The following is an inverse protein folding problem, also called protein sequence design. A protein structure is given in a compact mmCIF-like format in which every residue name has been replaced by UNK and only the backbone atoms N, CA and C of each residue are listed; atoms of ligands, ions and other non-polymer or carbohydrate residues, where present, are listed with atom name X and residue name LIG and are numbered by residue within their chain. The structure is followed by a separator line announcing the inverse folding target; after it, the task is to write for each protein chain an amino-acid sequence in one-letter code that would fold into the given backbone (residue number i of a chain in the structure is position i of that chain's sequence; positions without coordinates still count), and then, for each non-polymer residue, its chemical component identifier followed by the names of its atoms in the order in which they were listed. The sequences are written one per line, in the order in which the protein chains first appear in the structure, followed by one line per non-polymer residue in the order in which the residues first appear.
data_IF_356864843059
#
_entry.id   IF_356864843059
#
_cell.length_a   1.000
_cell.length_b   1.000
_cell.length_c   1.000
_cell.angle_alpha   90.00
_cell.angle_beta   90.00
_cell.angle_gamma   90.00
#
_symmetry.space_group_name_H-M   'P 1'
#
loop_
_entity.id
_entity.type
_entity.pdbx_description
1 polymer ?
#
# COMPACT_ATOMS: atom_id res chain seq x y z
N UNK A 1 7.02 -16.16 -2.73
CA UNK A 1 6.04 -15.57 -2.49
C UNK A 1 5.73 -15.95 -1.05
N UNK A 2 4.90 -14.74 -0.55
CA UNK A 2 5.03 -14.21 0.81
C UNK A 2 3.73 -14.18 1.25
N UNK A 3 3.15 -15.47 2.46
CA UNK A 3 1.77 -15.20 2.87
C UNK A 3 1.49 -15.10 4.42
N UNK A 4 0.68 -14.62 4.48
CA UNK A 4 0.44 -14.38 5.98
C UNK A 4 0.12 -14.93 6.65
N UNK A 5 1.16 -15.00 7.57
CA UNK A 5 0.66 -15.86 8.94
C UNK A 5 -0.56 -15.31 10.04
N UNK A 6 -0.78 -16.28 11.11
CA UNK A 6 -1.86 -16.14 12.24
C UNK A 6 -1.23 -14.64 12.84
N UNK A 7 0.16 -15.03 13.17
CA UNK A 7 0.36 -13.82 13.66
C UNK A 7 0.05 -11.84 13.59
N UNK A 8 0.46 -12.18 12.13
CA UNK A 8 -0.10 -11.22 11.34
C UNK A 8 -1.34 -11.01 11.10
N UNK A 9 -2.09 -11.61 11.78
CA UNK A 9 -3.51 -10.84 11.72
C UNK A 9 -3.89 -10.57 13.40
N UNK A 10 -3.56 -10.60 14.08
CA UNK A 10 -3.30 -10.26 15.64
C UNK A 10 -3.90 -8.87 15.35
N UNK A 11 -4.65 -8.16 16.46
CA UNK A 11 -4.99 -7.02 16.92
C UNK A 11 -5.53 -6.12 15.86
N UNK A 12 -5.85 -6.71 14.54
CA UNK A 12 -6.08 -6.07 13.27
C UNK A 12 -7.16 -4.60 13.15
N UNK A 13 -8.37 -4.87 14.56
CA UNK A 13 -9.17 -3.80 14.78
C UNK A 13 -8.45 -2.59 15.10
N UNK A 14 -7.41 -3.24 16.31
CA UNK A 14 -6.81 -1.68 17.07
C UNK A 14 -5.51 -1.34 15.86
N UNK A 15 -4.73 -2.26 14.94
CA UNK A 15 -3.94 -1.77 13.93
C UNK A 15 -5.07 -1.01 12.57
N UNK A 16 -5.94 -1.26 12.57
CA UNK A 16 -7.02 -0.38 11.47
C UNK A 16 -6.79 0.95 12.27
N UNK A 17 -7.54 1.00 13.17
CA UNK A 17 -7.81 2.36 14.12
C UNK A 17 -6.92 2.89 14.18
N UNK A 18 -5.42 2.49 14.16
CA UNK A 18 -4.31 3.03 14.47
C UNK A 18 -3.62 3.87 13.01
N UNK A 19 -3.96 2.87 11.76
CA UNK A 19 -4.14 2.83 10.42
C UNK A 19 -4.83 4.22 10.22
N UNK A 20 -5.85 4.08 10.44
CA UNK A 20 -6.87 5.21 10.25
C UNK A 20 -6.69 6.77 10.63
N UNK A 21 -6.18 6.70 11.79
CA UNK A 21 -5.45 8.07 12.84
C UNK A 21 -4.93 8.82 12.23
N UNK A 22 -3.31 7.78 11.46
CA UNK A 22 -2.31 7.98 10.94
C UNK A 22 -2.68 8.64 8.90
N UNK A 23 -3.32 7.80 9.09
CA UNK A 23 -3.85 8.52 7.24
C UNK A 23 -4.67 10.16 7.68
N UNK A 24 -5.38 9.72 8.56
CA UNK A 24 -6.29 11.29 8.49
C UNK A 24 -5.48 12.29 9.30
N UNK A 25 -4.39 11.83 9.83
CA UNK A 25 -3.75 12.87 9.96
C UNK A 25 -2.91 13.21 9.21
N UNK A 26 -2.24 12.51 8.02
CA UNK A 26 -0.78 12.49 7.06
C UNK A 26 -2.10 13.29 5.55
N UNK A 27 -3.36 13.29 5.35
CA UNK A 27 -3.62 13.27 4.26
C UNK A 27 -5.11 14.03 4.39
N UNK A 28 -5.44 14.06 5.89
CA UNK A 28 -6.89 14.51 6.10
C UNK A 28 -8.24 14.06 5.66
N UNK A 29 -7.85 13.11 5.43
CA UNK A 29 -8.96 11.58 4.80
C UNK A 29 -9.14 10.56 5.59
N UNK A 30 -9.83 9.61 5.90
CA UNK A 30 -10.01 8.46 6.14
C UNK A 30 -10.36 7.33 5.38
N UNK A 31 -9.95 5.82 5.63
CA UNK A 31 -9.56 4.85 4.24
C UNK A 31 -10.98 5.03 3.64
N UNK A 32 -12.13 5.13 4.33
CA UNK A 32 -13.58 5.01 3.15
C UNK A 32 -13.59 6.18 2.23
N UNK A 33 -13.23 7.47 2.95
CA UNK A 33 -13.40 8.75 2.41
C UNK A 33 -12.64 8.40 0.88
N UNK A 34 -10.92 7.83 0.95
CA UNK A 34 -9.87 7.84 -0.02
C UNK A 34 -10.40 6.32 -1.28
N UNK A 35 -10.91 5.34 -0.66
CA UNK A 35 -11.79 4.27 -1.24
C UNK A 35 -13.05 5.43 -2.15
N UNK A 36 -13.93 5.91 -1.58
CA UNK A 36 -15.05 6.86 -1.84
C UNK A 36 -14.69 7.98 -3.26
N UNK A 37 -13.31 7.95 -3.76
CA UNK A 37 -12.69 8.93 -4.05
C UNK A 37 -12.06 8.39 -5.43
N UNK A 38 -11.41 7.26 -4.95
CA UNK A 38 -10.70 6.19 -6.00
C UNK A 38 -11.72 5.73 -7.21
N UNK A 39 -12.76 5.42 -6.21
CA UNK A 39 -13.44 4.22 -6.89
C UNK A 39 -14.91 4.90 -7.48
N UNK A 40 -15.50 5.92 -6.64
CA UNK A 40 -16.67 6.72 -6.73
C UNK A 40 -17.47 6.24 -6.22
N UNK A 41 -17.60 5.17 -5.26
CA UNK A 41 -18.88 4.31 -4.73
C UNK A 41 -18.92 4.19 -3.46
N UNK A 42 -20.05 3.53 -3.03
CA UNK A 42 -20.23 3.98 -1.52
C UNK A 42 -20.89 2.43 -0.69
N UNK A 43 -20.54 2.25 0.77
CA UNK A 43 -20.94 1.00 0.97
C UNK A 43 -22.59 1.51 1.30
N UNK A 44 -23.85 0.52 1.15
CA UNK A 44 -24.98 0.75 1.88
C UNK A 44 -25.44 -0.65 2.17
N UNK A 45 -25.29 -1.36 3.39
CA UNK A 45 -25.56 -2.47 3.99
C UNK A 45 -26.00 -3.52 2.98
N UNK A 46 -24.50 -4.27 2.22
CA UNK A 46 -24.95 -5.25 1.65
C UNK A 46 -23.98 -6.32 2.48
N UNK A 47 -24.82 -7.66 1.71
CA UNK A 47 -24.34 -9.10 2.40
C UNK A 47 -23.43 -9.66 1.84
N UNK A 48 -22.23 -10.20 2.20
CA UNK A 48 -21.29 -10.58 2.38
C UNK A 48 -20.86 -11.87 2.83
N UNK A 49 -20.62 -13.23 1.77
CA UNK A 49 -20.43 -14.37 1.98
C UNK A 49 -18.60 -14.50 2.07
N UNK A 50 -18.19 -14.87 3.26
CA UNK A 50 -16.61 -15.39 3.53
C UNK A 50 -16.64 -17.05 3.23
N UNK A 51 -15.74 -17.43 2.28
CA UNK A 51 -15.86 -18.68 1.92
C UNK A 51 -14.45 -19.14 2.14
N UNK A 52 -13.81 -19.96 3.42
CA UNK A 52 -12.69 -20.33 3.80
C UNK A 52 -12.29 -21.02 2.43
N UNK A 53 -11.04 -21.16 2.06
CA UNK A 53 -10.48 -22.11 0.44
C UNK A 53 -9.55 -22.55 1.37
N UNK A 54 -9.40 -24.32 0.88
CA UNK A 54 -8.31 -25.28 1.45
C UNK A 54 -7.65 -25.81 0.45
N UNK A 55 -7.66 -24.98 -0.91
CA UNK A 55 -6.92 -25.26 -1.65
C UNK A 55 -5.31 -24.77 -1.79
N UNK A 56 -3.74 -25.52 -2.30
CA UNK A 56 -2.68 -25.37 -1.50
C UNK A 56 -2.19 -24.92 -0.05
N UNK A 57 -1.78 -24.12 0.61
CA UNK A 57 -1.67 -24.33 1.77
C UNK A 57 -2.53 -24.67 2.95
N UNK A 58 -3.64 -24.59 2.48
CA UNK A 58 -5.16 -25.15 3.59
C UNK A 58 -5.34 -23.75 4.17
N UNK A 59 -6.09 -23.35 5.07
CA UNK A 59 -7.05 -22.50 5.55
C UNK A 59 -5.97 -21.56 6.46
N UNK A 60 -5.85 -20.58 6.38
CA UNK A 60 -4.60 -19.63 6.78
C UNK A 60 -5.88 -19.49 8.01
N UNK A 61 -5.71 -20.14 9.48
CA UNK A 61 -6.18 -19.41 10.72
C UNK A 61 -6.49 -17.79 10.76
N UNK A 62 -7.70 -17.57 11.58
CA UNK A 62 -7.85 -15.94 11.62
C UNK A 62 -8.30 -15.29 10.05
N UNK A 63 -7.87 -15.90 9.08
CA UNK A 63 -8.15 -15.12 7.96
C UNK A 63 -9.16 -15.01 7.30
N UNK A 64 -10.06 -15.96 7.26
CA UNK A 64 -11.92 -15.99 7.31
C UNK A 64 -12.35 -14.58 8.05
N UNK A 65 -12.10 -14.74 9.50
CA UNK A 65 -12.37 -13.94 10.30
C UNK A 65 -11.82 -12.78 9.90
N UNK A 66 -10.78 -12.19 9.89
CA UNK A 66 -10.52 -11.05 8.95
C UNK A 66 -10.96 -10.11 7.90
N UNK A 67 -11.62 -11.01 6.87
CA UNK A 67 -12.41 -10.81 5.62
C UNK A 67 -13.98 -10.56 6.02
N UNK A 68 -13.90 -9.52 7.03
CA UNK A 68 -15.73 -9.91 7.71
C UNK A 68 -16.54 -8.00 7.04
N UNK A 69 -16.27 -8.40 5.29
CA UNK A 69 -16.75 -7.37 4.85
C UNK A 69 -16.51 -7.16 3.27
N UNK A 70 -17.65 -8.23 2.11
CA UNK A 70 -17.62 -8.18 0.53
C UNK A 70 -18.92 -8.63 -0.19
N UNK A 71 -18.86 -7.59 -1.18
CA UNK A 71 -20.57 -7.13 -1.64
C UNK A 71 -21.13 -8.13 -3.30
N UNK A 72 -22.08 -7.88 -3.71
CA UNK A 72 -22.48 -8.67 -4.89
C UNK A 72 -22.02 -7.17 -5.90
N UNK A 73 -22.02 -7.82 -7.42
CA UNK A 73 -22.53 -7.21 -9.11
C UNK A 73 -21.89 -7.36 -9.67
N UNK A 74 -21.15 -9.01 -10.32
CA UNK A 74 -20.51 -9.86 -11.09
C UNK A 74 -19.16 -8.74 -11.29
N UNK A 75 -18.71 -7.89 -10.84
CA UNK A 75 -17.17 -7.38 -10.63
C UNK A 75 -16.56 -7.90 -10.13
N UNK A 76 -15.28 -8.45 -10.02
CA UNK A 76 -13.95 -9.06 -9.55
C UNK A 76 -12.66 -7.83 -9.17
N UNK A 77 -12.51 -7.65 -7.88
CA UNK A 77 -11.43 -7.41 -7.81
C UNK A 77 -10.55 -8.17 -7.47
N UNK A 78 -9.33 -7.45 -7.54
CA UNK A 78 -8.04 -8.18 -7.33
C UNK A 78 -7.12 -7.82 -6.35
N UNK A 79 -7.19 -8.70 -5.19
CA UNK A 79 -6.11 -8.19 -4.05
C UNK A 79 -4.98 -7.42 -4.25
N UNK A 80 -4.09 -7.91 -4.79
CA UNK A 80 -2.67 -6.57 -5.75
C UNK A 80 -3.21 -5.96 -6.21
N UNK A 81 -3.57 -6.00 -6.96
CA UNK A 81 -4.38 -4.38 -7.61
C UNK A 81 -4.85 -3.31 -6.40
N UNK A 82 -5.43 -3.68 -5.89
CA UNK A 82 -7.03 -2.85 -5.44
C UNK A 82 -5.88 -2.46 -3.81
N UNK A 83 -4.76 -3.51 -3.20
CA UNK A 83 -3.98 -3.17 -2.27
C UNK A 83 -3.05 -1.66 -2.58
N UNK A 84 -2.38 -2.08 -4.00
CA UNK A 84 -1.18 -1.41 -4.53
C UNK A 84 -1.82 0.13 -5.34
N UNK A 85 -3.56 0.27 -5.15
CA UNK A 85 -3.72 1.37 -5.96
C UNK A 85 -3.86 2.18 -4.58
N UNK A 86 -4.59 1.46 -3.67
CA UNK A 86 -4.69 2.39 -2.37
C UNK A 86 -3.67 2.86 -1.21
N UNK A 87 -2.57 2.14 -1.01
CA UNK A 87 -1.55 2.37 -1.00
C UNK A 87 -0.71 3.77 -1.04
N UNK A 88 -0.76 3.28 -2.85
CA UNK A 88 -0.54 4.44 -3.39
C UNK A 88 -0.98 6.00 -3.43
N UNK A 89 -2.12 6.24 -3.40
CA UNK A 89 -3.40 6.83 -3.13
C UNK A 89 -3.24 7.76 -2.07
N UNK A 90 -2.70 6.74 -0.99
CA UNK A 90 -2.36 7.36 0.53
C UNK A 90 -1.04 7.90 0.37
N UNK A 91 -0.18 7.18 0.33
CA UNK A 91 1.13 7.68 -0.37
C UNK A 91 1.30 9.31 -1.10
N UNK A 92 -0.07 9.46 -2.19
CA UNK A 92 0.05 10.88 -2.56
C UNK A 92 -0.79 11.57 -2.19
N UNK A 93 -1.28 11.64 -1.30
CA UNK A 93 -2.20 12.51 -0.47
C UNK A 93 -1.51 12.96 0.66
N UNK A 94 -0.39 12.98 0.97
CA UNK A 94 0.96 13.40 1.91
C UNK A 94 0.57 14.91 1.70
N UNK A 95 -0.38 15.88 2.82
CA UNK A 95 -0.52 16.93 2.91
C UNK A 95 0.78 17.81 3.36
N UNK A 96 1.68 17.38 3.60
CA UNK A 96 2.77 17.89 3.83
C UNK A 96 3.92 17.92 2.86
N UNK A 97 3.75 17.53 1.40
CA UNK A 97 4.44 16.79 0.71
C UNK A 97 4.47 18.36 -0.44
N UNK A 98 5.65 18.99 -0.83
CA UNK A 98 6.23 20.20 -1.77
C UNK A 98 6.52 19.81 -3.18
N UNK A 99 6.17 18.44 -3.41
CA UNK A 99 6.71 18.18 -4.65
C UNK A 99 5.58 16.77 -4.91
N UNK A 100 5.40 16.30 -6.50
CA UNK A 100 4.79 15.27 -6.93
C UNK A 100 6.23 13.71 -7.46
N UNK A 101 6.90 14.30 -6.15
CA UNK A 101 7.93 13.16 -6.60
C UNK A 101 7.78 12.15 -5.37
N UNK A 102 7.34 10.79 -5.56
CA UNK A 102 6.87 9.91 -4.98
C UNK A 102 8.20 8.73 -5.33
N UNK A 103 8.35 7.90 -4.40
CA UNK A 103 9.45 6.68 -4.49
C UNK A 103 8.49 5.65 -4.47
N UNK A 104 8.59 4.42 -5.49
CA UNK A 104 7.84 3.33 -5.65
C UNK A 104 9.55 2.22 -5.11
N UNK A 105 9.19 1.58 -4.00
CA UNK A 105 10.12 0.41 -3.53
C UNK A 105 9.14 -1.12 -3.92
N UNK A 106 9.99 -2.05 -4.39
CA UNK A 106 9.32 -2.86 -5.22
C UNK A 106 8.06 -2.76 -5.92
N UNK A 107 8.86 -3.64 -6.93
CA UNK A 107 8.29 -3.38 -8.50
C UNK A 107 6.97 -4.68 -8.90
N UNK A 108 7.50 -5.68 -7.85
CA UNK A 108 6.08 -7.03 -8.18
C UNK A 108 4.69 -6.28 -8.22
N UNK A 109 3.94 -7.21 -8.13
CA UNK A 109 2.40 -7.37 -8.28
C UNK A 109 1.37 -6.11 -7.75
N UNK A 110 2.19 -6.29 -6.22
CA UNK A 110 1.14 -4.80 -5.52
C UNK A 110 1.78 -3.23 -6.15
N UNK A 111 3.22 -3.26 -5.74
CA UNK A 111 3.67 -2.31 -6.19
C UNK A 111 4.03 -1.44 -7.63
N UNK A 112 3.84 -2.32 -8.93
CA UNK A 112 3.70 -2.26 -10.30
C UNK A 112 2.49 -1.52 -10.31
N UNK A 113 1.55 -1.93 -9.40
CA UNK A 113 -0.47 -1.21 -10.02
C UNK A 113 -0.16 -0.10 -9.15
N UNK A 114 0.73 0.05 -7.65
CA UNK A 114 0.45 1.31 -7.36
C UNK A 114 1.37 1.99 -7.99
N UNK A 115 2.41 1.53 -9.12
CA UNK A 115 3.20 2.28 -10.21
C UNK A 115 2.18 2.98 -11.08
N UNK A 116 1.94 2.35 -11.33
CA UNK A 116 0.99 2.67 -12.41
C UNK A 116 0.20 3.85 -12.14
N UNK A 117 -0.67 3.66 -10.83
CA UNK A 117 -1.76 4.59 -10.63
C UNK A 117 -1.66 5.69 -10.38
N UNK A 118 0.01 5.72 -10.05
CA UNK A 118 0.47 7.48 -9.84
C UNK A 118 1.15 7.93 -10.83
N UNK A 119 1.60 7.08 -11.60
CA UNK A 119 1.52 7.75 -13.25
C UNK A 119 0.12 8.36 -13.81
N UNK A 120 -0.88 7.50 -13.77
CA UNK A 120 -1.93 7.79 -13.93
C UNK A 120 -2.68 9.48 -13.24
N UNK A 121 -2.25 9.41 -12.49
CA UNK A 121 -2.52 10.22 -11.50
C UNK A 121 -1.51 11.72 -11.76
N UNK A 122 -0.47 11.73 -12.53
CA UNK A 122 0.29 12.23 -13.10
C UNK A 122 1.50 13.10 -11.99
N UNK A 123 1.90 11.54 -11.19
CA UNK A 123 3.07 11.66 -10.01
C UNK A 123 4.38 12.09 -11.08
N UNK A 124 5.38 12.29 -10.81
CA UNK A 124 6.98 11.48 -11.15
C UNK A 124 7.14 10.44 -9.96
N UNK A 125 7.21 9.53 -11.09
CA UNK A 125 7.20 8.36 -9.63
C UNK A 125 8.73 7.97 -10.30
N UNK A 126 9.23 8.05 -8.92
CA UNK A 126 10.77 6.91 -8.65
C UNK A 126 10.70 5.95 -8.43
N UNK A 127 11.61 4.77 -8.52
CA UNK A 127 11.55 3.63 -8.50
C UNK A 127 12.88 2.52 -8.56
N UNK A 128 12.53 1.87 -7.63
CA UNK A 128 13.68 0.77 -7.13
C UNK A 128 12.97 -0.45 -7.13
N UNK A 129 13.46 -1.48 -7.73
CA UNK A 129 13.78 -3.53 -7.24
C UNK A 129 14.87 -3.88 -8.00
N UNK A 130 15.45 -4.51 -7.14
CA UNK A 130 16.39 -5.38 -7.79
C UNK A 130 16.68 -6.35 -8.67
N UNK A 131 15.44 -6.71 -9.16
CA UNK A 131 14.95 -7.18 -10.46
C UNK A 131 15.20 -6.33 -11.43
N UNK A 132 16.24 -6.09 -12.53
CA UNK A 132 16.77 -5.49 -13.63
C UNK A 132 15.59 -5.62 -14.53
N UNK A 133 15.08 -6.65 -14.41
CA UNK A 133 13.85 -6.84 -15.70
C UNK A 133 12.51 -6.60 -15.60
N UNK A 134 12.05 -6.12 -14.14
CA UNK A 134 11.53 -5.82 -13.52
C UNK A 134 11.33 -4.44 -13.48
N UNK A 135 12.73 -3.92 -13.26
CA UNK A 135 12.58 -2.20 -13.71
C UNK A 135 12.59 -1.61 -15.03
N UNK A 136 13.34 -2.93 -16.12
CA UNK A 136 13.30 -2.27 -17.61
C UNK A 136 11.57 -2.15 -18.24
N UNK A 137 10.77 -3.49 -17.70
CA UNK A 137 9.76 -3.53 -17.69
C UNK A 137 8.56 -1.78 -17.51
N UNK A 138 9.09 -1.63 -15.94
CA UNK A 138 8.31 -0.65 -15.84
C UNK A 138 8.96 0.41 -16.16
N UNK A 139 10.09 0.93 -16.83
CA UNK A 139 10.54 2.45 -17.35
C UNK A 139 9.98 2.02 -18.66
N UNK A 140 9.46 1.28 -19.59
CA UNK A 140 8.97 0.91 -20.78
C UNK A 140 7.75 1.35 -20.82
N UNK A 141 6.82 0.43 -19.74
CA UNK A 141 5.73 0.88 -19.84
C UNK A 141 5.07 1.63 -19.19
N UNK A 142 5.53 1.80 -18.13
CA UNK A 142 5.04 2.67 -17.13
C UNK A 142 5.33 4.40 -17.49
N UNK A 143 6.81 4.32 -17.83
CA UNK A 143 7.73 5.92 -17.62
C UNK A 143 7.97 6.11 -16.61
N UNK A 144 8.69 4.90 -15.82
CA UNK A 144 8.62 5.61 -14.14
C UNK A 144 10.46 6.35 -14.53
N UNK A 145 10.57 6.59 -13.40
CA UNK A 145 12.20 7.46 -13.16
C UNK A 145 13.01 6.30 -12.27
N UNK A 146 13.74 5.46 -13.25
CA UNK A 146 14.68 4.69 -12.40
C UNK A 146 15.46 5.58 -11.06
N UNK A 147 15.41 5.17 -9.87
CA UNK A 147 15.85 5.58 -8.85
C UNK A 147 16.98 4.67 -8.16
N UNK A 148 18.18 5.50 -8.34
CA UNK A 148 19.56 5.10 -7.60
C UNK A 148 19.57 5.01 -6.07
N UNK A 149 19.33 4.13 -5.47
CA UNK A 149 20.15 4.30 -3.72
C UNK A 149 21.13 5.23 -3.53
N UNK A 150 22.07 5.35 -4.49
CA UNK A 150 23.10 6.32 -4.44
C UNK A 150 23.09 7.36 -4.30
N UNK A 151 22.26 8.09 -5.26
CA UNK A 151 22.08 9.17 -5.37
C UNK A 151 21.70 10.07 -4.27
N UNK A 152 21.82 11.07 -4.14
CA UNK A 152 21.17 12.42 -2.99
C UNK A 152 19.90 12.63 -3.14
N UNK A 153 18.43 11.62 -3.16
CA UNK A 153 17.40 12.54 -3.61
C UNK A 153 16.25 11.97 -2.44
N UNK A 154 15.62 12.45 -1.70
CA UNK A 154 15.28 12.13 -0.77
C UNK A 154 13.45 12.58 -0.77
N UNK A 155 12.70 11.57 -0.37
CA UNK A 155 11.14 11.77 -0.65
C UNK A 155 10.52 11.94 0.16
N UNK A 156 9.49 13.02 0.50
CA UNK A 156 8.50 13.16 1.34
C UNK A 156 7.35 12.30 1.23
N UNK A 157 7.06 11.07 0.04
CA UNK A 157 6.27 10.30 -0.16
C UNK A 157 6.76 8.94 -0.57
N UNK A 158 6.11 8.22 -0.08
CA UNK A 158 7.06 6.71 -0.68
C UNK A 158 5.90 5.66 -0.73
N UNK A 159 5.63 4.53 -1.04
CA UNK A 159 5.04 3.53 -1.10
C UNK A 159 6.19 2.51 -1.17
N UNK A 160 6.30 1.29 -0.60
CA UNK A 160 6.93 0.14 -0.11
C UNK A 160 6.52 -1.09 0.05
N UNK A 161 6.70 -2.02 -1.26
CA UNK A 161 5.65 -2.80 -1.09
C UNK A 161 6.50 -4.04 -1.80
N UNK A 162 7.61 -4.39 -0.48
CA UNK A 162 8.40 -5.61 -0.82
C UNK A 162 8.30 -6.53 0.37
N UNK A 163 8.68 -7.67 0.07
CA UNK A 163 8.53 -8.92 1.71
C UNK A 163 9.50 -9.01 1.84
N UNK A 164 10.84 -7.70 2.11
CA UNK A 164 12.06 -7.83 3.36
C UNK A 164 11.84 -6.69 4.28
N UNK A 165 12.46 -6.67 4.97
CA UNK A 165 12.81 -6.05 6.34
C UNK A 165 14.26 -4.48 5.51
N UNK A 166 13.94 -3.53 5.93
CA UNK A 166 15.23 -2.36 6.09
C UNK A 166 15.51 -2.07 4.69
N UNK A 167 14.46 -2.14 3.75
CA UNK A 167 14.22 -1.59 2.50
C UNK A 167 14.26 -0.54 1.92
N UNK A 168 14.26 0.43 3.21
CA UNK A 168 14.20 1.98 3.11
C UNK A 168 15.63 2.36 3.54
N UNK A 169 16.05 3.27 3.45
CA UNK A 169 17.30 3.91 3.97
C UNK A 169 17.55 5.65 3.98
N UNK A 170 18.28 5.79 4.69
CA UNK A 170 17.99 7.46 5.53
C UNK A 170 18.60 8.63 4.39
N UNK A 171 18.70 7.94 2.92
CA UNK A 171 19.41 8.93 2.12
C UNK A 171 17.99 9.26 1.35
N UNK A 172 17.32 8.01 1.09
CA UNK A 172 15.79 7.78 0.45
C UNK A 172 14.39 8.78 1.14
N UNK A 173 14.46 9.17 2.98
CA UNK A 173 13.51 9.72 3.02
C UNK A 173 14.22 11.13 3.78
N UNK A 174 12.99 11.90 3.64
CA UNK A 174 12.83 13.51 4.49
C UNK A 174 13.03 13.32 5.53
N UNK A 175 13.11 14.07 6.30
CA UNK A 175 12.94 14.44 7.53
C UNK A 175 11.64 14.54 8.14
N UNK A 176 10.62 15.32 7.33
CA UNK A 176 9.20 14.79 7.51
C UNK A 176 8.60 14.27 6.14
N UNK A 177 7.93 12.75 6.18
CA UNK A 177 7.62 11.70 5.52
C UNK A 177 6.23 10.87 5.43
N UNK A 178 6.12 10.32 4.84
CA UNK A 178 4.56 9.45 4.68
C UNK A 178 5.20 8.22 3.77
N UNK A 179 4.97 6.82 4.94
CA UNK A 179 5.67 6.18 4.06
C UNK A 179 4.41 5.12 3.74
N UNK A 180 3.96 4.68 3.00
CA UNK A 180 2.80 3.83 2.98
C UNK A 180 3.21 2.58 2.79
N UNK A 181 2.90 1.60 3.59
CA UNK A 181 3.42 -0.23 3.30
C UNK A 181 2.77 -1.04 3.43
N UNK A 182 2.01 -1.75 2.43
CA UNK A 182 1.35 -2.82 2.62
C UNK A 182 2.44 -4.43 2.73
N UNK A 183 4.17 -4.07 3.00
CA UNK A 183 4.86 -5.45 2.66
C UNK A 183 5.26 -5.79 4.92
N UNK A 184 5.35 -6.95 4.45
CA UNK A 184 5.60 -7.46 5.94
C UNK A 184 6.85 -8.52 5.34
N UNK A 185 7.56 -8.49 6.67
CA UNK A 185 8.05 -7.52 7.68
C UNK A 185 7.88 -6.20 7.03
N UNK A 186 8.16 -4.83 7.94
CA UNK A 186 8.57 -3.38 8.00
C UNK A 186 9.26 -3.33 6.92
N UNK A 187 9.47 -2.18 6.10
CA UNK A 187 10.56 -1.90 5.11
C UNK A 187 11.44 -0.76 6.18
N UNK A 188 10.70 -0.12 6.43
CA UNK A 188 11.54 1.01 7.50
C UNK A 188 12.36 0.18 8.69
N UNK A 189 13.41 0.76 8.78
CA UNK A 189 14.18 0.64 9.72
C UNK A 189 13.88 1.39 11.28
N UNK A 190 13.85 0.93 12.46
CA UNK A 190 13.62 1.59 13.69
C UNK A 190 13.94 2.74 13.72
N UNK A 191 15.21 3.14 13.87
CA UNK A 191 16.18 3.96 13.98
C UNK A 191 16.00 5.33 13.10
N UNK A 192 15.72 4.83 11.79
CA UNK A 192 15.07 5.71 10.40
C UNK A 192 13.70 6.49 11.31
N UNK A 193 12.65 5.35 11.61
CA UNK A 193 11.36 5.79 11.77
C UNK A 193 11.65 6.58 13.36
N UNK A 194 12.70 7.02 14.34
CA UNK A 194 12.94 7.78 15.58
C UNK A 194 13.34 9.01 15.19
N UNK A 195 14.34 8.68 14.20
CA UNK A 195 15.03 9.91 14.23
C UNK A 195 14.30 10.89 13.05
N UNK A 196 13.04 10.83 12.00
CA UNK A 196 12.71 11.34 11.40
C UNK A 196 11.22 11.76 12.04
N UNK A 197 10.41 12.47 11.20
CA UNK A 197 9.02 12.70 11.80
C UNK A 197 8.50 11.61 10.41
N UNK A 198 8.46 10.59 10.59
CA UNK A 198 7.65 9.48 10.10
C UNK A 198 6.14 9.27 10.59
N UNK A 199 5.46 9.62 9.04
CA UNK A 199 4.15 9.05 9.21
C UNK A 199 3.87 7.53 8.89
N UNK A 200 3.37 6.66 9.48
CA UNK A 200 4.11 5.30 8.67
C UNK A 200 2.50 4.80 8.66
N UNK A 201 2.15 4.08 7.83
CA UNK A 201 0.96 3.43 7.49
C UNK A 201 0.94 2.09 6.62
N UNK A 202 1.17 0.87 7.76
CA UNK A 202 1.49 -0.33 7.41
C UNK A 202 0.48 -1.03 8.49
N UNK A 203 -0.51 -1.94 7.37
CA UNK A 203 -1.19 -2.52 7.97
C UNK A 203 -1.72 -4.22 6.90
N UNK A 204 -2.01 -5.34 7.27
CA UNK A 204 -1.30 -6.70 6.54
C UNK A 204 -2.24 -7.13 5.78
N UNK A 205 -3.86 -6.37 5.67
CA UNK A 205 -4.96 -7.08 4.86
C UNK A 205 -6.29 -6.09 5.03
N UNK A 206 -6.96 -5.52 6.14
CA UNK A 206 -8.19 -4.87 6.03
C UNK A 206 -8.15 -3.26 5.05
N UNK A 207 -6.72 -2.79 4.79
CA UNK A 207 -7.03 -1.83 3.85
C UNK A 207 -7.23 -2.09 2.93
N UNK A 208 -6.43 -3.19 2.33
CA UNK A 208 -6.50 -3.97 0.94
C UNK A 208 -8.14 -4.41 0.72
N UNK A 209 -8.45 -5.06 1.59
CA UNK A 209 -9.81 -5.49 1.48
C UNK A 209 -11.28 -4.34 1.52
N UNK A 210 -10.37 -2.98 2.00
CA UNK A 210 -11.44 -1.92 1.98
C UNK A 210 -11.31 -1.41 0.58
N UNK A 211 -10.62 -1.81 0.10
CA UNK A 211 -9.80 -1.10 -1.48
C UNK A 211 -10.63 -1.96 -2.27
N UNK A 212 -10.76 -3.50 -2.36
CA UNK A 212 -11.59 -4.64 -3.12
C UNK A 212 -12.58 -4.40 -3.24
N UNK A 213 -13.39 -3.90 -1.83
CA UNK A 213 -15.30 -3.99 -1.58
C UNK A 213 -15.35 -2.51 -2.57
N UNK A 214 -14.41 -1.35 -2.37
CA UNK A 214 -15.35 -0.49 -2.76
C UNK A 214 -15.01 -0.13 -4.38
N UNK A 215 -13.83 -1.22 -5.20
CA UNK A 215 -13.71 -1.22 -6.17
C UNK A 215 -15.04 -2.11 -6.78
N UNK A 216 -15.94 -3.07 -6.81
CA UNK A 216 -16.64 -3.98 -7.08
C UNK A 216 -18.20 -3.43 -6.66
N UNK A 217 -18.38 -2.19 -6.19
CA UNK A 217 -19.58 -1.47 -5.68
C UNK A 217 -20.60 -1.05 -6.81
#
# INVERSE_FOLDING_TARGET
MALLTPQDLEGLTKQLECNNNTIKKATGMDIADICKQIYGTTLDGEKVGIVPITSGNGIITNFSSSLLTIMRNGKIATNHVCTGVVYAEIASRYKYADSKDILVIGLGRVGYAGAQHLVKRNFDVYAYDPDRETMEKARKELGIIPYDPEEEHKFSMVLEATPNPNTISEGMVAERCLISTPGIPCGLPEDIGERNEIDLVMEPLTIGVASMLYAVM
#
